data_IF_499365095241
#
_entry.id   IF_499365095241
#
_cell.length_a   1.000
_cell.length_b   1.000
_cell.length_c   1.000
_cell.angle_alpha   90.00
_cell.angle_beta   90.00
_cell.angle_gamma   90.00
#
_symmetry.space_group_name_H-M   'P 1'
#
loop_
_entity.id
_entity.type
_entity.pdbx_description
1 polymer ?
#
# COMPACT_ATOMS: atom_id res chain seq x y z
N UNK A 1 11.96 -6.37 0.87
CA UNK A 1 12.87 -5.62 1.43
C UNK A 1 12.08 -5.31 2.66
N UNK A 2 13.13 -5.50 3.89
CA UNK A 2 11.80 -4.88 5.44
C UNK A 2 11.31 -4.01 4.82
N UNK A 3 10.61 -3.26 5.99
CA UNK A 3 9.82 -1.94 6.56
C UNK A 3 10.76 -1.03 6.56
N UNK A 4 11.65 -1.42 7.51
CA UNK A 4 13.04 -0.53 7.64
C UNK A 4 13.32 -0.09 6.49
N UNK A 5 13.97 -0.45 5.44
CA UNK A 5 14.44 0.11 4.15
C UNK A 5 13.47 1.44 3.58
N UNK A 6 11.83 0.52 3.56
CA UNK A 6 11.20 1.89 3.14
C UNK A 6 11.08 2.98 3.99
N UNK A 7 11.39 3.02 5.22
CA UNK A 7 11.53 3.97 6.64
C UNK A 7 12.50 4.94 6.20
N UNK A 8 13.84 3.93 6.20
CA UNK A 8 15.25 4.66 5.65
C UNK A 8 15.54 5.50 4.48
N UNK A 9 14.94 4.94 3.51
CA UNK A 9 14.83 5.53 2.19
C UNK A 9 14.18 6.73 2.42
N UNK A 10 15.22 7.70 2.00
CA UNK A 10 14.30 9.35 1.97
C UNK A 10 13.72 9.99 0.62
N UNK A 11 14.37 9.19 -0.47
CA UNK A 11 13.12 9.68 -1.51
C UNK A 11 12.48 7.80 -2.12
N UNK A 12 11.24 7.99 -2.34
CA UNK A 12 10.63 7.42 -3.41
C UNK A 12 10.90 7.85 -4.70
N UNK A 13 10.00 6.81 -5.56
CA UNK A 13 11.26 6.97 -6.52
C UNK A 13 9.89 8.03 -7.46
N UNK A 14 8.56 8.08 -6.99
CA UNK A 14 7.72 9.83 -7.18
C UNK A 14 8.75 11.24 -6.73
N UNK A 15 9.61 11.08 -6.23
CA UNK A 15 10.29 12.44 -6.17
C UNK A 15 11.08 12.40 -6.80
N UNK A 16 11.84 11.37 -7.80
CA UNK A 16 13.16 11.38 -8.33
C UNK A 16 13.08 12.50 -9.50
N UNK A 17 11.42 12.47 -9.93
CA UNK A 17 11.73 13.76 -11.22
C UNK A 17 12.31 13.38 -12.66
N UNK A 18 12.38 12.54 -12.71
CA UNK A 18 12.71 12.09 -14.45
C UNK A 18 11.52 12.19 -15.14
N UNK A 19 10.15 12.85 -14.94
CA UNK A 19 9.21 12.11 -15.93
C UNK A 19 9.49 13.75 -17.04
N UNK A 20 8.22 13.46 -17.71
CA UNK A 20 7.82 14.85 -18.51
C UNK A 20 7.27 16.35 -17.56
N UNK A 21 7.79 17.11 -18.16
CA UNK A 21 7.24 18.53 -17.20
C UNK A 21 7.72 18.45 -15.64
N UNK A 22 8.53 18.27 -15.17
CA UNK A 22 9.00 18.10 -13.69
C UNK A 22 9.60 19.00 -13.01
N UNK A 23 10.08 20.12 -13.80
CA UNK A 23 10.07 21.34 -13.60
C UNK A 23 8.83 22.52 -12.94
N UNK A 24 7.34 21.76 -13.12
CA UNK A 24 6.08 21.91 -12.61
C UNK A 24 5.48 20.81 -12.46
N UNK A 25 5.60 19.76 -12.42
CA UNK A 25 4.78 18.73 -12.07
C UNK A 25 5.23 17.25 -11.27
N UNK A 26 4.75 17.76 -9.95
CA UNK A 26 5.65 16.63 -9.07
C UNK A 26 5.35 15.11 -8.85
N UNK A 27 4.76 14.77 -9.51
CA UNK A 27 3.89 13.34 -9.91
C UNK A 27 2.84 13.73 -10.29
N UNK A 28 2.56 11.78 -10.70
CA UNK A 28 1.39 11.22 -11.41
C UNK A 28 0.61 10.67 -10.57
N UNK A 29 -0.44 10.04 -10.18
CA UNK A 29 -0.70 8.74 -9.37
C UNK A 29 -2.39 8.46 -9.63
N UNK A 30 -2.07 7.13 -10.40
CA UNK A 30 -3.96 6.83 -10.63
C UNK A 30 -4.07 5.92 -9.53
N UNK A 31 -5.85 5.63 -9.19
CA UNK A 31 -5.66 4.84 -8.52
C UNK A 31 -7.13 4.13 -8.39
N UNK A 32 -7.33 2.92 -8.48
CA UNK A 32 -8.57 1.89 -8.73
C UNK A 32 -9.08 1.20 -7.93
N UNK A 33 -10.55 2.19 -7.02
CA UNK A 33 -10.97 1.69 -6.06
C UNK A 33 -11.66 0.14 -6.24
N UNK A 34 -11.83 -1.01 -5.60
CA UNK A 34 -12.52 -2.16 -6.01
C UNK A 34 -13.08 -2.52 -4.71
N UNK A 35 -14.21 -3.18 -4.56
CA UNK A 35 -14.55 -4.24 -3.63
C UNK A 35 -14.63 -5.84 -3.89
N UNK A 36 -14.75 -6.97 -3.25
CA UNK A 36 -15.18 -8.15 -3.75
C UNK A 36 -16.65 -8.10 -3.59
N UNK A 37 -17.24 -8.95 -4.46
CA UNK A 37 -18.77 -9.27 -4.33
C UNK A 37 -19.17 -10.00 -3.25
N UNK A 38 -18.62 -10.72 -2.55
CA UNK A 38 -19.05 -11.56 -1.42
C UNK A 38 -18.92 -10.77 -0.47
N UNK A 39 -18.19 -10.41 0.11
CA UNK A 39 -18.04 -8.92 1.31
C UNK A 39 -18.69 -7.90 1.20
N UNK A 40 -19.17 -7.81 2.63
CA UNK A 40 -20.00 -6.07 2.85
C UNK A 40 -18.76 -5.27 2.69
N UNK A 41 -19.36 -3.82 2.15
CA UNK A 41 -18.96 -2.35 2.19
C UNK A 41 -17.65 -2.62 3.84
N UNK A 42 -16.86 -1.92 3.89
CA UNK A 42 -15.82 -1.89 4.77
C UNK A 42 -16.54 -1.12 6.41
N UNK A 43 -17.34 -0.43 5.70
CA UNK A 43 -18.24 0.25 6.93
C UNK A 43 -19.15 -0.38 7.50
N UNK A 44 -19.84 -1.21 7.17
CA UNK A 44 -20.63 -2.52 7.63
C UNK A 44 -19.64 -4.30 8.07
N UNK A 45 -18.66 -4.17 7.56
CA UNK A 45 -18.09 -5.46 7.59
C UNK A 45 -17.84 -6.12 9.01
N UNK A 46 -17.31 -6.91 9.70
CA UNK A 46 -16.98 -7.37 10.91
C UNK A 46 -15.33 -7.38 10.60
N UNK A 47 -14.76 -7.26 11.69
CA UNK A 47 -13.34 -7.71 12.14
C UNK A 47 -12.83 -8.49 11.07
N UNK A 48 -13.67 -9.98 10.91
CA UNK A 48 -13.21 -11.44 10.72
C UNK A 48 -13.74 -11.07 9.23
N UNK A 49 -14.19 -10.50 8.81
CA UNK A 49 -14.77 -10.15 7.26
C UNK A 49 -13.68 -9.63 6.36
N UNK A 50 -13.50 -8.33 7.11
CA UNK A 50 -12.25 -7.50 6.84
C UNK A 50 -11.06 -8.22 6.73
N UNK A 51 -10.53 -9.02 7.66
CA UNK A 51 -9.48 -9.90 7.51
C UNK A 51 -9.27 -11.29 6.78
N UNK A 52 -10.37 -11.53 6.47
CA UNK A 52 -10.59 -12.32 5.47
C UNK A 52 -10.22 -11.97 4.36
N UNK A 53 -10.90 -10.97 3.74
CA UNK A 53 -10.42 -9.89 2.23
C UNK A 53 -9.03 -9.79 2.64
N UNK A 54 -8.17 -9.32 3.13
CA UNK A 54 -6.78 -8.86 3.67
C UNK A 54 -6.04 -10.68 3.49
N UNK A 55 -6.48 -11.51 3.94
CA UNK A 55 -6.04 -13.01 3.91
C UNK A 55 -6.43 -13.38 2.02
N UNK A 56 -7.06 -13.48 1.77
CA UNK A 56 -7.53 -13.62 0.05
C UNK A 56 -6.95 -12.60 -0.70
N UNK A 57 -6.79 -11.56 -0.49
CA UNK A 57 -5.36 -10.55 -1.50
C UNK A 57 -4.28 -11.17 -1.25
N UNK A 58 -3.82 -11.70 0.11
CA UNK A 58 -2.46 -12.13 0.41
C UNK A 58 -2.12 -13.31 -0.47
N UNK A 59 -2.60 -14.21 -0.40
CA UNK A 59 -2.83 -15.58 -0.76
C UNK A 59 -2.79 -15.08 -2.14
N UNK A 60 -3.45 -14.71 -2.55
CA UNK A 60 -3.83 -14.58 -4.39
C UNK A 60 -2.34 -14.25 -4.84
N UNK A 61 -2.01 -12.87 -4.11
CA UNK A 61 -0.82 -12.42 -4.42
C UNK A 61 0.34 -13.59 -4.42
N UNK A 62 0.68 -14.68 -3.62
CA UNK A 62 1.58 -15.66 -3.20
C UNK A 62 1.31 -16.44 -3.90
N UNK A 63 0.39 -16.53 -4.93
CA UNK A 63 0.14 -17.98 -6.24
C UNK A 63 1.27 -16.86 -7.38
N UNK A 64 1.38 -15.69 -7.42
CA UNK A 64 1.60 -14.80 -8.26
C UNK A 64 0.95 -14.15 -9.42
N UNK A 65 0.06 -14.23 -8.55
CA UNK A 65 -0.98 -13.29 -9.04
C UNK A 65 -0.61 -11.58 -9.97
N UNK A 66 0.35 -11.03 -9.50
CA UNK A 66 0.92 -9.58 -9.60
C UNK A 66 2.62 -9.82 -10.00
N UNK A 67 3.15 -10.60 -10.61
CA UNK A 67 4.57 -11.02 -10.76
C UNK A 67 5.05 -9.26 -11.83
N UNK A 68 4.10 -9.17 -12.61
CA UNK A 68 3.89 -7.76 -13.36
C UNK A 68 4.26 -6.88 -12.75
N UNK A 69 4.00 -6.78 -11.26
CA UNK A 69 4.41 -5.47 -10.88
C UNK A 69 5.72 -6.26 -9.80
N UNK A 70 6.46 -6.73 -10.23
CA UNK A 70 7.76 -7.26 -9.46
C UNK A 70 7.87 -7.80 -8.15
N UNK A 71 8.96 -7.93 -7.51
CA UNK A 71 8.70 -8.21 -6.15
C UNK A 71 7.98 -6.99 -5.35
N UNK A 72 7.23 -7.24 -4.18
CA UNK A 72 6.40 -6.89 -3.28
C UNK A 72 6.52 -7.52 -1.73
N UNK A 73 6.28 -6.22 -0.98
CA UNK A 73 6.55 -6.76 0.22
C UNK A 73 5.40 -6.59 0.60
N UNK A 74 4.61 -7.08 1.86
CA UNK A 74 3.18 -7.00 2.60
C UNK A 74 3.75 -6.13 4.12
N UNK A 75 3.07 -5.20 4.16
CA UNK A 75 3.25 -4.68 5.45
C UNK A 75 1.29 -4.76 5.98
N UNK A 76 1.33 -5.20 6.96
CA UNK A 76 0.38 -5.28 7.97
C UNK A 76 0.05 -3.73 8.97
N UNK A 77 -0.50 -3.20 8.72
CA UNK A 77 -1.46 -2.08 9.30
C UNK A 77 -1.26 -2.15 11.01
N UNK A 78 -1.49 -3.49 11.23
CA UNK A 78 -1.94 -3.89 12.47
C UNK A 78 -0.57 -4.23 13.46
N UNK A 79 0.60 -4.49 12.40
CA UNK A 79 2.13 -4.91 13.12
C UNK A 79 2.70 -4.01 13.08
N UNK A 80 2.93 -3.13 12.95
CA UNK A 80 4.01 -1.71 12.94
C UNK A 80 3.38 -0.56 13.74
N UNK A 81 4.00 0.37 14.20
CA UNK A 81 3.75 0.97 15.29
C UNK A 81 3.30 2.08 14.59
N UNK A 82 2.22 3.66 15.41
CA UNK A 82 1.49 4.44 14.55
C UNK A 82 2.34 5.58 14.06
N UNK A 83 3.62 6.04 14.11
CA UNK A 83 4.46 7.02 13.70
C UNK A 83 4.97 5.96 12.28
N UNK A 84 5.44 4.57 11.70
CA UNK A 84 5.59 4.09 11.02
C UNK A 84 4.58 4.18 10.35
N UNK A 85 3.21 4.05 10.76
CA UNK A 85 1.96 4.11 9.25
C UNK A 85 1.79 5.45 8.86
N UNK A 86 2.24 6.64 10.34
CA UNK A 86 2.20 8.17 9.23
C UNK A 86 3.19 8.31 8.42
N UNK A 87 4.26 7.83 8.74
CA UNK A 87 5.67 7.43 7.24
C UNK A 87 5.17 7.19 6.33
N UNK A 88 4.71 6.13 6.65
CA UNK A 88 4.05 5.58 5.08
C UNK A 88 3.03 6.21 4.14
N UNK A 89 2.00 6.86 4.94
CA UNK A 89 1.15 8.01 4.71
C UNK A 89 1.80 9.48 4.07
N UNK A 90 3.04 9.69 4.44
CA UNK A 90 3.70 11.02 4.39
C UNK A 90 4.73 10.59 2.54
N UNK A 91 4.72 9.30 2.61
CA UNK A 91 5.62 8.76 1.53
C UNK A 91 4.82 8.26 0.37
N UNK A 92 2.82 8.38 0.73
CA UNK A 92 1.99 8.53 -0.39
C UNK A 92 1.76 7.24 -0.43
N UNK A 93 2.56 6.16 0.08
CA UNK A 93 2.35 4.72 -0.07
C UNK A 93 0.98 4.57 0.57
N UNK A 94 0.26 4.91 1.66
CA UNK A 94 -0.92 4.92 1.81
C UNK A 94 -1.65 5.81 2.26
N UNK A 95 -2.68 5.88 2.30
CA UNK A 95 -4.05 6.94 2.86
C UNK A 95 -4.12 7.42 4.18
N UNK A 96 -4.27 8.61 4.80
CA UNK A 96 -4.12 9.18 5.72
C UNK A 96 -5.01 8.45 6.62
N UNK A 97 -6.06 7.52 6.35
CA UNK A 97 -7.22 7.43 6.24
C UNK A 97 -6.96 5.89 6.82
N UNK A 98 -5.93 4.88 5.99
CA UNK A 98 -5.91 3.47 6.51
C UNK A 98 -4.12 3.57 7.93
N UNK A 99 -4.07 4.46 7.46
CA UNK A 99 -3.17 4.72 8.95
C UNK A 99 -3.53 4.60 10.41
N UNK A 100 -4.88 5.43 10.14
CA UNK A 100 -5.54 5.69 11.65
C UNK A 100 -6.84 4.24 11.84
N UNK A 101 -6.87 3.40 11.08
CA UNK A 101 -7.83 2.10 10.75
C UNK A 101 -7.28 0.67 11.95
N UNK A 102 -6.38 0.51 11.94
CA UNK A 102 -6.09 -0.46 13.25
C UNK A 102 -6.17 -1.62 12.30
N UNK A 103 -6.42 -1.91 10.87
CA UNK A 103 -6.58 -3.35 10.42
C UNK A 103 -6.33 -3.34 8.62
N UNK A 104 -6.22 -3.74 8.16
CA UNK A 104 -5.54 -3.96 7.01
C UNK A 104 -4.34 -3.99 6.58
N UNK A 105 -3.70 -3.77 5.36
CA UNK A 105 -2.14 -4.16 5.19
C UNK A 105 -2.43 -3.05 3.32
N UNK A 106 -0.58 -2.96 3.08
CA UNK A 106 -0.31 -2.61 2.03
C UNK A 106 0.86 -3.48 1.20
N UNK A 107 0.96 -3.45 0.25
CA UNK A 107 1.69 -4.09 -0.90
C UNK A 107 2.56 -3.11 -1.56
N UNK A 108 3.86 -3.07 -1.17
CA UNK A 108 4.57 -2.22 -1.60
C UNK A 108 5.57 -2.71 -2.97
N UNK A 109 5.91 -2.57 -3.88
CA UNK A 109 6.85 -2.62 -4.91
C UNK A 109 7.84 -2.22 -4.48
N UNK A 110 9.38 -2.46 -5.03
CA UNK A 110 10.82 -2.52 -4.21
C UNK A 110 11.33 -0.94 -4.88
N UNK A 111 10.64 -0.44 -5.89
CA UNK A 111 10.74 1.09 -6.24
C UNK A 111 9.86 1.91 -5.43
N UNK A 112 8.63 1.34 -5.13
CA UNK A 112 7.33 2.32 -4.52
C UNK A 112 6.91 2.99 -5.09
N UNK A 113 7.10 2.57 -6.42
CA UNK A 113 5.63 3.12 -7.31
C UNK A 113 4.50 2.58 -7.67
N UNK A 114 4.56 1.31 -7.35
CA UNK A 114 3.18 0.68 -6.69
C UNK A 114 2.79 0.66 -5.54
N UNK A 115 1.59 0.76 -4.87
CA UNK A 115 0.67 -0.01 -3.73
C UNK A 115 -0.37 -0.12 -3.98
N UNK A 116 -0.71 -1.38 -3.49
CA UNK A 116 -2.33 -2.00 -3.53
C UNK A 116 -2.44 -1.81 -2.02
#
# INVERSE_FOLDING_TARGET
MSLDNILKQSLSRWMTGDGPNNSVAISSRVRLARNLAEYPFPGRASPSQLEEVEQKVRRWWNTGGLESLGITDYISIKDIPENERLALADKHLISPKLARQGYGGVLVNKDESVSV
#
